data_IF_901305283531
#
_entry.id   IF_901305283531
#
_cell.length_a   1.000
_cell.length_b   1.000
_cell.length_c   1.000
_cell.angle_alpha   90.00
_cell.angle_beta   90.00
_cell.angle_gamma   90.00
#
_symmetry.space_group_name_H-M   'P 1'
#
loop_
_entity.id
_entity.type
_entity.pdbx_description
1 polymer ?
#
# COMPACT_ATOMS: atom_id res chain seq x y z
N UNK A 1 -7.43 9.83 23.37
CA UNK A 1 -7.20 8.42 23.39
C UNK A 1 -6.72 7.95 21.27
N UNK A 2 -6.42 7.79 21.38
CA UNK A 2 -5.88 7.37 19.92
C UNK A 2 -5.63 6.01 20.04
N UNK A 3 -6.34 4.82 19.35
CA UNK A 3 -6.17 3.47 18.89
C UNK A 3 -4.88 3.27 18.61
N UNK A 4 -3.56 2.61 19.36
CA UNK A 4 -2.78 1.62 18.90
C UNK A 4 -3.23 1.12 17.58
N UNK A 5 -2.94 1.17 16.65
CA UNK A 5 -3.01 -0.04 15.39
C UNK A 5 -1.78 -0.96 15.76
N UNK A 6 -1.75 -1.68 16.60
CA UNK A 6 -0.53 -2.39 16.46
C UNK A 6 -0.04 -2.81 15.06
N UNK A 7 0.54 -2.25 14.27
CA UNK A 7 1.11 -2.68 13.11
C UNK A 7 2.59 -4.00 14.05
N UNK A 8 1.80 -5.23 13.75
CA UNK A 8 2.64 -6.31 14.02
C UNK A 8 3.68 -6.12 13.12
N UNK A 9 5.11 -5.63 13.74
CA UNK A 9 6.19 -5.41 12.40
C UNK A 9 6.93 -6.68 11.96
N UNK A 10 6.29 -7.80 11.56
CA UNK A 10 6.31 -9.09 11.38
C UNK A 10 5.84 -9.13 9.88
N UNK A 11 6.63 -10.76 9.24
CA UNK A 11 6.16 -11.44 8.24
C UNK A 11 5.03 -11.28 7.74
N UNK A 12 3.91 -11.00 8.32
CA UNK A 12 2.79 -10.78 7.75
C UNK A 12 2.52 -9.34 6.91
N UNK A 13 3.28 -8.20 7.17
CA UNK A 13 3.18 -7.46 6.46
C UNK A 13 3.87 -7.30 4.82
N UNK A 14 5.47 -8.27 5.22
CA UNK A 14 5.76 -8.24 4.25
C UNK A 14 5.37 -9.12 3.27
N UNK A 15 4.27 -10.28 3.17
CA UNK A 15 3.42 -10.70 2.24
C UNK A 15 2.21 -10.16 1.63
N UNK A 16 1.64 -8.88 2.77
CA UNK A 16 -0.02 -8.08 2.30
C UNK A 16 0.65 -6.78 1.60
N UNK A 17 1.82 -6.44 1.40
CA UNK A 17 2.21 -4.99 0.71
C UNK A 17 1.76 -5.31 -0.80
N UNK A 18 2.49 -6.53 -1.36
CA UNK A 18 2.11 -7.28 -2.82
C UNK A 18 1.13 -7.56 -2.89
N UNK A 19 -0.18 -8.00 -2.21
CA UNK A 19 -1.72 -8.21 -2.70
C UNK A 19 -2.13 -7.05 -2.43
N UNK A 20 -1.82 -5.72 -1.77
CA UNK A 20 -2.74 -4.71 -1.67
C UNK A 20 -2.39 -3.89 -2.90
N UNK A 21 -0.92 -3.59 -3.00
CA UNK A 21 -0.36 -3.01 -4.31
C UNK A 21 -1.03 -3.64 -6.02
N UNK A 22 -1.28 -4.90 -5.93
CA UNK A 22 -1.96 -5.76 -7.09
C UNK A 22 -4.01 -4.83 -7.12
N UNK A 23 -4.38 -5.37 -6.14
CA UNK A 23 -5.15 -4.73 -5.81
C UNK A 23 -6.07 -3.57 -6.19
N UNK A 24 -4.74 -2.36 -5.65
CA UNK A 24 -4.87 -1.04 -6.68
C UNK A 24 -4.83 -0.82 -7.78
N UNK A 25 -3.58 -1.19 -8.51
CA UNK A 25 -3.15 -1.38 -9.85
C UNK A 25 -4.89 -1.99 -10.70
N UNK A 26 -5.56 -2.97 -10.03
CA UNK A 26 -6.80 -3.73 -10.45
C UNK A 26 -7.46 -2.64 -10.39
N UNK A 27 -8.10 -1.81 -9.59
CA UNK A 27 -8.81 -0.66 -9.33
C UNK A 27 -8.67 0.11 -10.35
N UNK A 28 -6.95 0.62 -10.27
CA UNK A 28 -7.00 1.58 -11.39
C UNK A 28 -6.75 1.50 -12.11
N UNK A 29 -6.57 0.46 -13.31
CA UNK A 29 -6.86 -0.13 -14.55
C UNK A 29 -6.57 0.77 -15.39
N UNK A 30 -7.59 1.20 -16.59
CA UNK A 30 -7.68 2.24 -17.44
C UNK A 30 -8.08 3.50 -17.56
N UNK A 31 -8.12 3.69 -15.96
CA UNK A 31 -8.40 4.99 -15.02
C UNK A 31 -7.75 6.94 -15.82
N UNK A 32 -7.99 7.12 -16.30
CA UNK A 32 -7.46 8.30 -16.42
C UNK A 32 -8.00 9.90 -16.01
N UNK A 33 -8.73 9.85 -15.29
CA UNK A 33 -8.98 10.83 -14.04
C UNK A 33 -7.89 11.20 -13.06
N UNK A 34 -8.11 12.60 -12.57
CA UNK A 34 -6.95 12.79 -11.79
C UNK A 34 -7.04 12.22 -10.38
N UNK A 35 -7.64 11.12 -9.88
CA UNK A 35 -7.72 10.78 -8.84
C UNK A 35 -6.86 9.62 -9.36
N UNK A 36 -7.07 8.70 -10.57
CA UNK A 36 -6.15 7.70 -10.89
C UNK A 36 -5.11 7.85 -11.25
N UNK A 37 -4.21 9.30 -11.71
CA UNK A 37 -3.29 10.46 -11.61
C UNK A 37 -2.24 9.88 -10.08
N UNK A 38 -2.75 10.75 -9.22
CA UNK A 38 -2.62 10.55 -7.93
C UNK A 38 -2.54 9.13 -7.39
N UNK A 39 -3.07 8.60 -7.48
CA UNK A 39 -3.17 7.11 -7.23
C UNK A 39 -2.18 6.09 -7.92
N UNK A 40 -1.66 6.36 -9.09
CA UNK A 40 -0.84 5.70 -9.53
C UNK A 40 0.38 6.17 -9.03
N UNK A 41 1.01 7.68 -8.62
CA UNK A 41 2.08 8.07 -7.93
C UNK A 41 2.89 7.11 -6.41
N UNK A 42 0.81 7.12 -5.47
CA UNK A 42 1.22 6.40 -3.95
C UNK A 42 1.47 4.91 -4.43
N UNK A 43 1.14 4.26 -5.48
CA UNK A 43 0.91 2.98 -5.88
C UNK A 43 2.48 2.73 -6.10
N UNK A 44 3.19 3.54 -6.94
CA UNK A 44 4.66 3.89 -7.34
C UNK A 44 5.33 3.81 -5.87
N UNK A 45 4.82 4.58 -5.19
CA UNK A 45 5.42 4.75 -3.84
C UNK A 45 5.74 3.70 -3.00
N UNK A 46 4.34 2.93 -2.51
CA UNK A 46 4.19 1.80 -2.21
C UNK A 46 4.71 0.57 -2.38
N UNK A 47 5.18 0.46 -4.37
CA UNK A 47 6.12 -0.42 -4.75
C UNK A 47 7.16 -0.18 -4.09
N UNK A 48 7.94 1.08 -4.22
CA UNK A 48 9.46 1.08 -4.32
C UNK A 48 9.96 0.92 -2.36
N UNK A 49 8.66 1.45 -1.31
CA UNK A 49 8.79 0.80 -0.27
C UNK A 49 8.78 -0.20 -0.02
N UNK A 50 7.80 -1.03 -0.34
CA UNK A 50 7.73 -2.57 -0.38
C UNK A 50 9.35 -3.75 -1.29
N UNK A 51 10.02 -3.07 -1.70
CA UNK A 51 11.40 -3.07 -2.71
C UNK A 51 12.37 -2.68 -1.41
N UNK A 52 12.28 -1.52 -1.22
CA UNK A 52 13.14 -1.22 -0.25
C UNK A 52 13.20 -2.44 1.09
N UNK A 53 12.24 -2.61 1.33
CA UNK A 53 11.75 -3.31 2.85
C UNK A 53 12.08 -4.58 2.61
N UNK A 54 11.87 -5.22 1.30
CA UNK A 54 12.72 -6.70 1.13
C UNK A 54 14.02 -6.45 1.31
N UNK A 55 14.67 -5.89 0.59
CA UNK A 55 16.29 -5.63 0.23
C UNK A 55 16.92 -5.24 1.87
N UNK A 56 16.50 -4.40 2.53
CA UNK A 56 16.65 -3.77 3.22
C UNK A 56 16.42 -4.78 4.66
N UNK A 57 15.49 -5.06 4.68
CA UNK A 57 15.21 -6.18 5.58
C UNK A 57 14.20 -5.19 6.85
N UNK A 58 13.74 -4.45 5.98
CA UNK A 58 13.51 -3.47 7.02
C UNK A 58 11.63 -3.77 7.16
N UNK A 59 10.82 -4.02 8.46
CA UNK A 59 9.38 -3.83 8.67
C UNK A 59 9.20 -2.59 8.72
N UNK A 60 9.55 -1.40 8.95
CA UNK A 60 8.93 0.01 8.86
C UNK A 60 8.93 0.06 7.30
N UNK A 61 9.39 -0.11 6.38
CA UNK A 61 9.16 0.24 5.02
C UNK A 61 7.82 -0.59 4.34
N UNK A 62 7.93 -1.99 5.15
CA UNK A 62 6.42 -2.73 4.81
C UNK A 62 4.89 -1.70 5.15
N UNK A 63 5.35 -1.37 6.51
CA UNK A 63 4.32 -0.63 6.99
C UNK A 63 3.95 0.50 6.58
N UNK A 64 5.09 1.43 5.85
CA UNK A 64 4.75 2.86 5.10
C UNK A 64 4.50 2.22 3.78
N UNK A 65 4.68 1.32 3.43
CA UNK A 65 3.98 0.37 2.05
C UNK A 65 2.75 0.48 2.09
N UNK A 66 2.57 0.05 2.92
CA UNK A 66 0.63 -0.44 3.60
C UNK A 66 -0.28 0.77 3.43
N UNK A 67 0.89 2.12 4.42
CA UNK A 67 -0.17 3.17 4.75
C UNK A 67 0.06 3.54 2.92
N UNK A 68 0.61 3.97 2.46
CA UNK A 68 0.63 4.09 0.65
C UNK A 68 -0.66 3.88 0.30
N UNK A 69 -0.59 2.24 0.18
CA UNK A 69 -1.93 1.67 -0.34
C UNK A 69 -3.21 2.03 0.05
N UNK A 70 -2.78 2.07 1.76
CA UNK A 70 -4.78 2.92 2.15
C UNK A 70 -4.70 4.31 1.77
N UNK A 71 -3.70 4.73 1.49
CA UNK A 71 -4.51 6.60 0.49
C UNK A 71 -4.71 6.39 -0.79
N UNK A 72 -3.55 5.56 -1.53
CA UNK A 72 -4.39 5.15 -3.02
C UNK A 72 -5.37 4.79 -2.86
N UNK A 73 -6.18 3.65 -2.13
CA UNK A 73 -7.33 3.55 -2.06
C UNK A 73 -8.68 4.49 -1.63
N UNK A 74 -8.08 5.26 -0.57
CA UNK A 74 -9.03 6.45 -0.68
C UNK A 74 -9.18 7.02 -2.05
N UNK A 75 -8.18 7.58 -2.44
CA UNK A 75 -8.31 8.33 -3.60
C UNK A 75 -9.01 7.70 -4.77
N UNK A 76 -9.24 6.22 -5.00
CA UNK A 76 -9.74 5.69 -5.71
C UNK A 76 -11.13 5.36 -5.72
N UNK A 77 -11.73 5.28 -4.10
CA UNK A 77 -12.67 5.13 -3.65
C UNK A 77 -13.19 3.62 -3.41
N UNK A 78 -11.42 2.97 -3.15
CA UNK A 78 -12.25 1.15 -3.17
C UNK A 78 -11.85 0.70 -1.77
N UNK A 79 -12.27 -0.55 -1.58
CA UNK A 79 -11.40 -1.00 -0.12
C UNK A 79 -10.77 -1.88 -0.42
N UNK A 80 -9.51 -2.41 0.50
CA UNK A 80 -8.79 -2.96 0.29
C UNK A 80 -8.82 -4.36 1.23
N UNK A 81 -8.85 -5.61 0.95
CA UNK A 81 -8.54 -6.77 1.70
C UNK A 81 -7.49 -6.70 1.79
N UNK A 82 -7.52 -6.60 3.41
CA UNK A 82 -6.29 -7.01 4.22
C UNK A 82 -6.11 -8.48 4.72
N UNK A 83 -4.71 -9.48 5.02
CA UNK A 83 -4.85 -10.32 5.39
C UNK A 83 -5.03 -10.43 7.09
#
# INVERSE_FOLDING_TARGET
MALAVGLTTGPALAGQCPLLIKQLNEAVGNRVDAAAGKAKDLIAEAQQLHDDGVKMKDAKKHADSVAKCDEAAKMLGVALKKK
#
